data_IF_740425434706
#
_entry.id   IF_740425434706
#
_cell.length_a   1.000
_cell.length_b   1.000
_cell.length_c   1.000
_cell.angle_alpha   90.00
_cell.angle_beta   90.00
_cell.angle_gamma   90.00
#
_symmetry.space_group_name_H-M   'P 1'
#
loop_
_entity.id
_entity.type
_entity.pdbx_description
1 polymer ?
#
# COMPACT_ATOMS: atom_id res chain seq x y z
N UNK A 1 6.44 -9.06 1.69
CA UNK A 1 4.96 -9.23 1.58
C UNK A 1 3.93 -8.67 3.09
N UNK A 2 3.23 -7.80 2.42
CA UNK A 2 2.92 -6.95 2.69
C UNK A 2 2.05 -7.67 4.72
N UNK A 3 2.28 -7.33 4.87
CA UNK A 3 1.22 -7.20 6.51
C UNK A 3 0.55 -6.42 7.03
N UNK A 4 -0.67 -6.96 7.71
CA UNK A 4 -1.76 -6.14 8.15
C UNK A 4 -0.83 -5.06 9.29
N UNK A 5 -0.92 -3.83 9.51
CA UNK A 5 -1.36 -2.82 10.56
C UNK A 5 -1.92 -3.64 11.90
N UNK A 6 -3.55 -3.84 11.40
CA UNK A 6 -4.52 -4.13 12.50
C UNK A 6 -5.01 -5.80 11.85
N UNK A 7 -4.97 -6.74 12.38
CA UNK A 7 -5.51 -7.83 12.18
C UNK A 7 -6.90 -8.36 12.95
N UNK A 8 -7.76 -8.74 11.89
CA UNK A 8 -8.45 -9.03 10.30
C UNK A 8 -9.00 -7.48 9.99
N UNK A 9 -9.34 -7.10 8.71
CA UNK A 9 -9.62 -5.68 8.84
C UNK A 9 -11.39 -5.66 7.82
N UNK A 10 -12.21 -5.61 8.11
CA UNK A 10 -13.38 -5.73 7.93
C UNK A 10 -13.49 -5.06 6.30
N UNK A 11 -13.97 -5.62 5.13
CA UNK A 11 -14.46 -5.09 4.05
C UNK A 11 -15.23 -3.68 4.34
N UNK A 12 -16.00 -3.81 5.40
CA UNK A 12 -17.34 -2.40 5.27
C UNK A 12 -16.05 -1.52 6.09
N UNK A 13 -15.16 -1.70 6.34
CA UNK A 13 -14.23 -1.14 7.18
C UNK A 13 -13.52 -0.27 5.96
N UNK A 14 -12.55 -1.06 4.71
CA UNK A 14 -12.27 -0.49 3.70
C UNK A 14 -13.35 -0.08 3.18
N UNK A 15 -14.64 -0.10 3.19
CA UNK A 15 -15.68 0.62 2.19
C UNK A 15 -16.02 2.16 2.60
N UNK A 16 -15.83 2.29 4.07
CA UNK A 16 -16.22 3.29 4.79
C UNK A 16 -14.56 4.12 4.48
N UNK A 17 -13.53 3.62 4.70
CA UNK A 17 -12.32 4.06 4.17
C UNK A 17 -11.99 4.89 2.95
N UNK A 18 -13.00 4.38 2.05
CA UNK A 18 -13.28 5.04 0.66
C UNK A 18 -13.99 5.92 0.37
N UNK A 19 -14.61 5.94 1.41
CA UNK A 19 -15.79 6.85 0.94
C UNK A 19 -17.07 6.23 0.01
N UNK A 20 -17.58 4.37 0.14
CA UNK A 20 -18.25 3.87 -0.99
C UNK A 20 -19.09 3.47 0.07
N UNK A 21 -20.26 2.94 -0.62
CA UNK A 21 -21.55 1.94 0.08
C UNK A 21 -21.41 0.81 -0.42
N UNK A 22 -21.05 0.49 0.74
CA UNK A 22 -21.02 -1.54 0.66
C UNK A 22 -22.34 -1.87 1.38
N UNK A 23 -22.83 -2.90 0.77
CA UNK A 23 -24.11 -3.19 1.03
C UNK A 23 -24.41 -5.05 1.45
N UNK A 24 -23.46 -5.70 0.78
CA UNK A 24 -23.15 -6.82 0.38
C UNK A 24 -22.61 -7.04 2.30
N UNK A 25 -22.47 -8.63 1.87
CA UNK A 25 -22.12 -9.56 3.56
C UNK A 25 -20.72 -9.08 3.57
N UNK A 26 -20.67 -8.72 4.84
CA UNK A 26 -19.16 -8.29 5.62
C UNK A 26 -18.28 -9.63 5.74
N UNK A 27 -17.09 -9.42 5.52
CA UNK A 27 -15.91 -10.36 5.69
C UNK A 27 -14.72 -9.93 6.33
N UNK A 28 -13.35 -10.35 6.28
CA UNK A 28 -12.55 -10.14 6.98
C UNK A 28 -11.18 -10.34 5.91
N UNK A 29 -10.19 -9.08 5.67
CA UNK A 29 -9.06 -9.72 4.77
C UNK A 29 -8.06 -9.53 5.56
N UNK A 30 -6.80 -10.02 5.19
CA UNK A 30 -5.55 -10.09 5.81
C UNK A 30 -4.61 -9.99 4.76
N UNK A 31 -4.58 -9.73 3.36
CA UNK A 31 -3.45 -9.71 2.61
C UNK A 31 -4.15 -8.41 1.74
N UNK A 32 -3.48 -8.70 0.44
CA UNK A 32 -3.37 -7.75 -0.59
C UNK A 32 -3.00 -9.08 -1.69
N UNK A 33 -3.86 -9.28 -3.15
CA UNK A 33 -3.34 -10.14 -3.98
C UNK A 33 -3.43 -9.33 -5.29
N UNK A 34 -2.65 -9.98 -6.15
CA UNK A 34 -2.63 -9.78 -7.78
C UNK A 34 -3.49 -10.31 -8.78
N UNK A 35 -4.43 -9.73 -9.45
CA UNK A 35 -5.74 -10.98 -10.29
C UNK A 35 -4.92 -12.10 -10.77
N UNK A 36 -3.75 -12.07 -11.04
CA UNK A 36 -2.55 -13.14 -11.32
C UNK A 36 -2.71 -14.41 -10.43
N UNK A 37 -2.31 -14.28 -9.04
CA UNK A 37 -2.49 -14.02 -7.94
C UNK A 37 -3.34 -14.49 -6.79
N UNK A 38 -4.53 -14.83 -7.23
CA UNK A 38 -5.43 -14.38 -6.22
C UNK A 38 -5.16 -15.26 -4.92
N UNK A 39 -5.64 -14.99 -3.72
CA UNK A 39 -5.67 -15.59 -2.54
C UNK A 39 -6.60 -15.65 -1.72
N UNK A 40 -6.70 -16.47 -0.84
CA UNK A 40 -8.15 -16.28 0.39
C UNK A 40 -7.96 -15.02 1.26
N UNK A 41 -8.91 -14.74 1.49
CA UNK A 41 -9.40 -13.70 2.41
C UNK A 41 -8.01 -11.83 1.86
N UNK A 42 -8.64 -11.63 0.99
CA UNK A 42 -7.76 -10.81 0.27
C UNK A 42 -8.43 -9.35 -0.82
N UNK A 43 -7.50 -8.34 -0.70
CA UNK A 43 -8.17 -7.48 -1.08
C UNK A 43 -7.43 -7.47 -2.66
N UNK A 44 -8.02 -7.16 -3.87
CA UNK A 44 -7.59 -7.21 -5.43
C UNK A 44 -7.95 -6.47 -6.15
N UNK A 45 -7.25 -5.78 -7.29
CA UNK A 45 -7.68 -4.33 -7.99
C UNK A 45 -7.87 -5.21 -9.45
N UNK A 46 -8.80 -4.69 -10.17
CA UNK A 46 -8.79 -5.08 -11.79
C UNK A 46 -9.28 -3.40 -12.06
N UNK A 47 -8.57 -2.75 -13.46
CA UNK A 47 -8.94 -2.07 -14.04
C UNK A 47 -8.89 -2.37 -15.66
N UNK A 48 -9.53 -2.19 -16.36
CA UNK A 48 -9.44 -1.97 -18.09
C UNK A 48 -8.41 -0.71 -18.74
N UNK A 49 -8.56 0.29 -18.16
CA UNK A 49 -7.97 1.43 -18.23
C UNK A 49 -6.44 1.23 -18.45
N UNK A 50 -6.24 1.29 -19.67
CA UNK A 50 -4.60 1.39 -20.61
C UNK A 50 -4.33 2.52 -20.28
N UNK A 51 -3.07 3.08 -19.16
CA UNK A 51 -2.67 4.11 -19.45
C UNK A 51 -1.78 4.46 -20.58
N UNK A 52 -2.62 5.45 -21.56
CA UNK A 52 -2.00 5.62 -22.93
C UNK A 52 -0.18 6.09 -22.68
N UNK A 53 0.10 6.46 -21.56
CA UNK A 53 1.61 7.18 -21.67
C UNK A 53 2.59 5.68 -21.39
N UNK A 54 2.28 4.82 -20.58
CA UNK A 54 2.61 3.62 -20.47
C UNK A 54 2.19 1.96 -22.00
N UNK A 55 3.08 2.60 -22.76
CA UNK A 55 2.44 1.34 -24.37
C UNK A 55 2.47 -0.22 -23.45
N UNK A 56 2.02 -0.70 -22.39
CA UNK A 56 2.12 -1.98 -22.21
C UNK A 56 1.26 -2.54 -23.13
N UNK A 57 1.55 -3.00 -23.80
CA UNK A 57 1.32 -4.21 -25.10
C UNK A 57 0.68 -5.83 -24.37
N UNK A 58 -0.07 -5.07 -23.25
CA UNK A 58 -0.48 -6.36 -22.32
C UNK A 58 -1.77 -6.72 -23.00
N UNK A 59 -1.40 -7.67 -24.40
CA UNK A 59 -2.82 -8.73 -24.76
C UNK A 59 -3.04 -9.92 -23.24
N UNK A 60 -2.76 -9.49 -22.40
CA UNK A 60 -2.97 -10.49 -20.89
C UNK A 60 -4.26 -10.45 -21.00
N UNK A 61 -5.04 -11.59 -21.04
CA UNK A 61 -6.04 -12.09 -20.91
C UNK A 61 -6.12 -12.20 -19.54
N UNK A 62 -6.89 -11.43 -18.38
CA UNK A 62 -6.94 -11.95 -16.87
C UNK A 62 -7.84 -13.04 -16.58
N UNK A 63 -7.63 -13.56 -16.23
CA UNK A 63 -8.57 -15.21 -16.15
C UNK A 63 -9.69 -14.73 -14.54
N UNK A 64 -10.66 -13.89 -15.00
CA UNK A 64 -10.94 -14.01 -13.87
C UNK A 64 -11.74 -14.63 -12.84
N UNK A 65 -11.59 -15.96 -13.07
CA UNK A 65 -12.69 -17.19 -12.88
C UNK A 65 -11.79 -17.62 -11.21
N UNK A 66 -10.63 -17.08 -11.32
CA UNK A 66 -9.88 -17.26 -9.96
C UNK A 66 -9.83 -16.67 -9.51
N UNK A 67 -11.16 -15.47 -9.51
CA UNK A 67 -11.01 -14.66 -8.60
C UNK A 67 -12.81 -16.01 -7.79
N UNK A 68 -13.25 -16.03 -8.11
CA UNK A 68 -14.66 -17.59 -8.15
C UNK A 68 -14.20 -18.26 -7.36
N UNK A 69 -13.12 -18.80 -7.40
CA UNK A 69 -12.67 -20.16 -6.94
C UNK A 69 -11.82 -19.97 -5.21
N UNK A 70 -11.79 -18.40 -5.47
CA UNK A 70 -11.17 -17.92 -3.89
C UNK A 70 -12.35 -17.52 -2.94
N UNK A 71 -11.81 -17.69 -1.69
CA UNK A 71 -12.85 -17.41 -0.60
C UNK A 71 -12.66 -15.93 0.19
N UNK A 72 -13.34 -14.86 0.08
CA UNK A 72 -13.53 -13.73 0.81
C UNK A 72 -12.56 -12.71 0.22
N UNK A 73 -13.15 -12.39 -0.75
CA UNK A 73 -12.27 -11.56 -1.70
C UNK A 73 -13.03 -10.88 -1.88
N UNK A 74 -12.16 -9.28 -1.68
CA UNK A 74 -12.80 -7.66 -2.29
C UNK A 74 -12.00 -7.52 -3.95
N UNK A 75 -13.10 -7.47 -3.93
CA UNK A 75 -12.47 -6.28 -6.05
C UNK A 75 -12.74 -5.49 -6.16
N UNK A 76 -11.44 -4.84 -6.55
CA UNK A 76 -12.10 -3.03 -6.41
C UNK A 76 -11.58 -2.84 -8.19
N UNK A 77 -12.76 -1.86 -8.60
CA UNK A 77 -12.99 -2.41 -10.15
C UNK A 77 -13.33 -0.87 -10.27
N UNK A 78 -12.77 -0.65 -11.56
CA UNK A 78 -14.31 0.46 -12.42
C UNK A 78 -14.88 -0.37 -13.27
N UNK A 79 -15.10 -1.75 -13.50
CA UNK A 79 -16.14 -2.45 -14.67
C UNK A 79 -17.42 -2.76 -13.49
N UNK A 80 -18.75 -2.23 -14.37
CA UNK A 80 -19.79 -2.07 -13.27
C UNK A 80 -20.31 -3.58 -13.86
N UNK A 81 -19.89 -4.48 -15.14
CA UNK A 81 -20.79 -5.50 -15.56
C UNK A 81 -19.99 -6.56 -15.90
N UNK A 82 -19.16 -6.68 -15.09
CA UNK A 82 -18.13 -8.11 -14.84
C UNK A 82 -19.34 -8.91 -14.05
N UNK A 83 -19.00 -10.59 -14.78
CA UNK A 83 -19.82 -11.19 -14.64
C UNK A 83 -19.40 -12.08 -14.02
N UNK A 84 -19.38 -11.48 -12.45
CA UNK A 84 -18.36 -12.62 -11.61
C UNK A 84 -19.01 -12.44 -10.05
N UNK A 85 -19.55 -13.50 -9.31
CA UNK A 85 -20.11 -13.52 -8.26
C UNK A 85 -19.23 -13.18 -7.23
N UNK A 86 -18.36 -12.16 -6.69
CA UNK A 86 -17.25 -11.94 -5.80
C UNK A 86 -17.67 -10.29 -5.44
N UNK A 87 -18.17 -9.97 -3.92
CA UNK A 87 -17.73 -8.90 -3.57
C UNK A 87 -16.55 -7.88 -4.34
N UNK A 88 -17.35 -6.45 -4.50
CA UNK A 88 -17.19 -5.71 -5.42
C UNK A 88 -17.16 -4.35 -4.81
N UNK A 89 -16.30 -3.36 -4.75
CA UNK A 89 -16.34 -1.68 -5.40
C UNK A 89 -16.15 -1.69 -6.57
N UNK A 90 -16.83 -0.91 -7.06
CA UNK A 90 -16.85 0.06 -8.16
C UNK A 90 -16.02 1.49 -7.69
N UNK A 91 -15.20 1.87 -8.28
CA UNK A 91 -14.16 2.80 -8.12
C UNK A 91 -14.05 3.15 -9.37
N UNK A 92 -13.62 4.81 -9.39
CA UNK A 92 -13.68 6.03 -10.52
C UNK A 92 -11.95 5.50 -11.06
N UNK A 93 -11.00 5.27 -9.52
CA UNK A 93 -10.02 4.57 -10.00
C UNK A 93 -9.42 3.76 -9.36
N UNK A 94 -9.30 2.45 -9.50
CA UNK A 94 -9.63 1.31 -8.50
C UNK A 94 -8.16 1.41 -8.49
N UNK A 95 -6.89 1.54 -9.08
CA UNK A 95 -6.11 1.60 -8.81
C UNK A 95 -5.25 2.55 -7.75
N UNK A 96 -5.76 4.10 -7.52
CA UNK A 96 -5.00 4.58 -6.61
C UNK A 96 -6.27 4.19 -5.12
N UNK A 97 -7.51 3.66 -5.21
CA UNK A 97 -7.84 3.37 -4.49
C UNK A 97 -7.49 1.95 -3.58
N UNK A 98 -7.38 0.90 -4.36
CA UNK A 98 -6.18 0.15 -4.01
C UNK A 98 -4.95 0.30 -3.31
N UNK A 99 -4.17 1.27 -4.12
CA UNK A 99 -2.66 1.99 -2.97
C UNK A 99 -3.26 2.67 -2.06
N UNK A 100 -4.19 3.23 -1.66
CA UNK A 100 -4.52 4.21 -0.37
C UNK A 100 -4.97 2.88 0.77
N UNK A 101 -5.67 1.95 0.24
CA UNK A 101 -5.61 0.84 1.30
C UNK A 101 -4.17 -0.24 1.88
N UNK A 102 -3.18 -0.22 0.76
CA UNK A 102 -2.03 -0.72 1.11
C UNK A 102 -1.36 0.33 2.16
N UNK A 103 -1.32 1.37 1.72
CA UNK A 103 -0.82 2.69 3.11
C UNK A 103 -1.47 2.92 4.53
N UNK A 104 -2.92 2.67 4.18
CA UNK A 104 -3.55 2.85 5.60
C UNK A 104 -3.35 1.44 6.41
N UNK A 105 -3.65 0.24 5.49
CA UNK A 105 -4.60 -0.67 6.42
C UNK A 105 -2.81 -2.28 5.71
N UNK A 106 -1.89 -2.05 5.03
CA UNK A 106 -1.05 -2.90 5.34
C UNK A 106 0.48 -2.87 5.22
N UNK A 107 0.78 -0.87 4.62
CA UNK A 107 2.12 -0.55 5.08
C UNK A 107 2.43 -0.58 6.60
N UNK A 108 3.68 -1.12 6.48
CA UNK A 108 4.06 -1.06 8.00
C UNK A 108 5.19 0.20 7.63
N UNK A 109 4.70 1.21 8.88
CA UNK A 109 6.05 2.01 9.24
C UNK A 109 7.25 0.98 9.51
N UNK A 110 7.88 0.54 9.17
CA UNK A 110 9.14 -0.06 9.05
C UNK A 110 10.24 0.73 10.30
N UNK A 111 10.03 1.89 10.22
CA UNK A 111 11.12 2.89 10.89
C UNK A 111 10.21 3.59 11.60
N UNK A 112 10.16 3.30 12.88
CA UNK A 112 10.05 4.54 14.32
C UNK A 112 10.72 5.45 13.85
N UNK A 113 10.38 6.83 14.10
CA UNK A 113 11.43 8.23 14.39
C UNK A 113 12.14 7.72 15.66
N UNK A 114 13.56 8.16 15.32
CA UNK A 114 14.71 8.19 15.81
C UNK A 114 16.68 8.02 15.10
N UNK A 115 16.89 8.26 16.41
CA UNK A 115 18.84 7.80 15.66
C UNK A 115 19.14 7.02 16.56
N UNK A 116 19.24 6.17 15.74
CA UNK A 116 20.40 4.89 16.11
C UNK A 116 21.29 5.16 16.47
N UNK A 117 21.81 4.36 17.76
CA UNK A 117 22.67 4.73 18.66
C UNK A 117 24.14 4.70 17.82
N UNK A 118 24.24 3.95 16.96
CA UNK A 118 25.35 4.16 16.23
C UNK A 118 25.68 5.32 14.96
N UNK A 119 24.79 5.95 14.62
CA UNK A 119 24.75 6.92 13.73
C UNK A 119 25.44 8.46 14.31
N UNK A 120 26.39 8.86 13.60
CA UNK A 120 27.26 10.39 13.96
C UNK A 120 26.30 11.47 13.30
N UNK A 121 25.77 12.20 14.16
CA UNK A 121 24.83 13.58 13.77
C UNK A 121 25.88 14.94 14.14
N UNK A 122 26.44 15.30 13.30
CA UNK A 122 27.28 16.55 13.70
C UNK A 122 26.01 17.72 15.00
N UNK A 123 26.69 19.02 15.50
CA UNK A 123 25.93 19.50 16.22
C UNK A 123 25.73 20.85 15.93
N UNK A 124 25.55 21.00 14.17
CA UNK A 124 25.13 22.15 13.68
C UNK A 124 24.04 21.27 12.58
N UNK A 125 24.27 19.93 12.58
CA UNK A 125 22.75 19.71 11.54
C UNK A 125 21.45 19.73 12.08
N UNK A 126 20.64 20.11 11.57
CA UNK A 126 19.30 20.44 11.78
C UNK A 126 18.04 19.00 11.32
N UNK A 127 17.31 18.77 12.34
CA UNK A 127 16.41 17.54 12.36
C UNK A 127 15.30 18.03 12.59
N UNK A 128 14.33 17.92 11.16
CA UNK A 128 12.83 18.21 11.32
C UNK A 128 12.20 16.84 12.33
N UNK A 129 10.75 16.91 12.80
CA UNK A 129 10.28 15.82 13.30
C UNK A 129 10.34 14.51 12.75
N UNK A 130 10.23 13.75 13.52
CA UNK A 130 9.66 11.88 13.14
C UNK A 130 10.95 11.76 11.93
N UNK A 131 11.79 12.47 12.21
CA UNK A 131 13.21 11.81 11.26
C UNK A 131 13.66 10.39 11.87
N UNK A 132 14.07 9.47 11.04
CA UNK A 132 14.49 8.35 11.25
C UNK A 132 15.90 8.43 10.59
N UNK A 133 17.43 7.53 11.59
CA UNK A 133 18.55 7.94 10.90
C UNK A 133 18.71 5.99 11.65
N UNK A 134 19.13 5.81 10.45
CA UNK A 134 19.55 4.38 10.37
C UNK A 134 21.61 4.28 11.51
N UNK A 135 21.25 3.16 11.63
CA UNK A 135 23.11 2.37 12.13
C UNK A 135 24.05 3.30 11.20
N UNK A 136 25.14 3.22 11.69
CA UNK A 136 26.04 3.73 10.59
C UNK A 136 26.40 4.88 10.27
N UNK A 137 25.11 6.11 10.01
CA UNK A 137 24.92 6.98 9.30
C UNK A 137 25.82 7.92 9.62
N UNK A 138 26.15 9.38 9.17
CA UNK A 138 26.80 10.34 9.06
C UNK A 138 25.84 11.51 8.62
N UNK A 139 25.57 12.10 9.71
CA UNK A 139 25.23 13.66 9.04
C UNK A 139 25.89 14.71 9.45
N UNK A 140 26.49 15.15 8.49
CA UNK A 140 27.78 16.25 8.84
C UNK A 140 27.24 17.67 9.12
N UNK A 141 28.02 18.93 9.82
CA UNK A 141 27.76 19.70 9.65
C UNK A 141 26.53 20.89 8.57
N UNK A 142 25.77 21.75 9.27
CA UNK A 142 24.77 22.39 8.72
C UNK A 142 24.26 21.93 7.67
N UNK A 143 24.38 20.25 7.84
CA UNK A 143 22.91 19.82 6.88
C UNK A 143 21.33 20.09 7.59
N UNK A 144 20.75 20.05 6.78
CA UNK A 144 19.54 19.97 6.96
C UNK A 144 18.26 19.05 6.24
N UNK A 145 17.71 17.98 7.55
CA UNK A 145 17.12 17.21 6.99
C UNK A 145 15.57 17.01 7.59
N UNK A 146 14.61 17.48 6.55
CA UNK A 146 13.16 17.78 6.95
C UNK A 146 12.66 16.34 7.67
N UNK A 147 11.17 17.56 8.03
CA UNK A 147 10.62 16.38 8.65
C UNK A 147 10.23 14.84 7.94
N UNK A 148 9.73 14.22 8.56
CA UNK A 148 9.23 12.35 8.59
C UNK A 148 10.66 11.75 7.87
N UNK A 149 11.75 12.26 6.96
CA UNK A 149 13.03 11.69 6.36
C UNK A 149 13.52 10.44 7.06
N UNK A 150 13.21 9.40 6.42
CA UNK A 150 13.99 8.19 6.68
C UNK A 150 15.11 7.77 6.06
N UNK A 151 16.37 7.74 6.78
CA UNK A 151 17.90 7.83 6.45
C UNK A 151 18.03 6.12 6.55
N UNK A 152 18.28 5.32 5.66
CA UNK A 152 18.37 4.08 5.79
C UNK A 152 20.04 3.84 6.41
N UNK A 153 20.63 2.59 6.99
CA UNK A 153 21.86 2.55 7.21
C UNK A 153 22.90 2.79 6.41
N UNK A 154 24.18 3.18 7.09
CA UNK A 154 25.63 3.09 5.89
C UNK A 154 25.49 4.34 5.25
N UNK A 155 24.31 5.47 5.29
CA UNK A 155 24.26 6.49 4.40
C UNK A 155 25.23 7.86 5.40
N UNK A 156 25.76 8.50 4.27
CA UNK A 156 26.45 10.15 4.45
C UNK A 156 25.83 10.98 3.73
N UNK A 157 25.58 11.77 4.32
CA UNK A 157 25.11 13.27 4.11
C UNK A 157 26.11 14.22 4.55
N UNK A 158 26.55 14.95 3.50
CA UNK A 158 27.57 15.87 3.76
C UNK A 158 26.75 17.46 3.48
N UNK A 159 27.45 18.34 3.91
CA UNK A 159 26.76 20.11 3.16
C UNK A 159 27.08 20.59 1.89
#
# INVERSE_FOLDING_TARGET
>A
MFRLKKNPISVKEIARFLNYDYTSEDFSVEQVSTINNIKNSSVAFFTNIINPKFNLKDNQTYDLSKLEKSKDVLLITDQENLNISVPTIISKNPRLDFQRIIIEFFSKDEFNSGIHKSATVESTAKLGNDVYIGSNCYIGNDVSIGDNSKILSNVSIHA
#
